data_IF_458445279597
#
_entry.id   IF_458445279597
#
_cell.length_a   1.000
_cell.length_b   1.000
_cell.length_c   1.000
_cell.angle_alpha   90.00
_cell.angle_beta   90.00
_cell.angle_gamma   90.00
#
_symmetry.space_group_name_H-M   'P 1'
#
loop_
_entity.id
_entity.type
_entity.pdbx_description
1 polymer ?
#
# COMPACT_ATOMS: atom_id res chain seq x y z
N UNK A 1 -0.58 -50.16 19.88
CA UNK A 1 0.79 -49.05 19.33
C UNK A 1 -0.14 -47.37 18.78
N UNK A 2 0.06 -46.64 19.61
CA UNK A 2 -0.46 -45.54 19.18
C UNK A 2 0.84 -44.32 19.24
N UNK A 3 0.70 -44.37 17.71
CA UNK A 3 1.59 -43.21 16.65
C UNK A 3 1.75 -42.19 17.32
N UNK A 4 2.88 -41.41 18.11
CA UNK A 4 2.71 -40.20 18.41
C UNK A 4 2.78 -39.41 16.98
N UNK A 5 1.68 -38.39 16.91
CA UNK A 5 1.52 -37.55 16.04
C UNK A 5 2.55 -36.61 16.17
N UNK A 6 3.80 -36.93 14.93
CA UNK A 6 5.08 -36.03 15.24
C UNK A 6 4.15 -34.41 15.21
N UNK A 7 4.29 -33.63 16.18
CA UNK A 7 4.01 -32.17 15.92
C UNK A 7 4.45 -31.49 15.12
N UNK A 8 4.09 -31.59 13.82
CA UNK A 8 4.66 -30.61 12.94
C UNK A 8 4.75 -28.78 13.67
N UNK A 9 5.88 -27.87 13.54
CA UNK A 9 5.47 -27.02 13.93
C UNK A 9 4.35 -26.38 12.54
N UNK A 10 3.47 -26.05 12.91
CA UNK A 10 2.95 -25.32 11.34
C UNK A 10 3.47 -24.29 11.10
N UNK A 11 4.08 -23.43 12.12
CA UNK A 11 4.36 -22.23 11.45
C UNK A 11 5.73 -22.32 11.41
N UNK A 12 6.66 -21.92 10.47
CA UNK A 12 8.27 -22.29 10.35
C UNK A 12 8.92 -21.08 10.41
N UNK A 13 8.64 -19.96 10.41
CA UNK A 13 9.25 -18.69 10.58
C UNK A 13 7.78 -17.70 10.62
N UNK A 14 8.87 -16.46 10.99
CA UNK A 14 7.80 -15.39 11.30
C UNK A 14 8.69 -13.79 10.40
N UNK A 15 8.36 -13.34 9.86
CA UNK A 15 8.69 -12.03 9.02
C UNK A 15 8.37 -10.76 9.56
N UNK A 16 8.90 -9.34 9.55
CA UNK A 16 7.91 -8.18 9.62
C UNK A 16 8.82 -7.22 9.71
N UNK A 17 8.58 -5.83 8.75
CA UNK A 17 9.59 -4.83 8.75
C UNK A 17 8.44 -3.42 8.60
N UNK A 18 9.04 -2.67 8.27
CA UNK A 18 8.66 -1.50 7.27
C UNK A 18 9.34 -1.00 6.01
N UNK A 19 8.46 -0.41 4.94
CA UNK A 19 9.13 0.11 4.16
C UNK A 19 8.62 1.57 3.94
N UNK A 20 9.04 2.52 2.85
CA UNK A 20 8.87 3.42 2.21
C UNK A 20 8.30 3.18 0.80
N UNK A 21 7.86 3.82 0.22
CA UNK A 21 7.59 4.39 -1.71
C UNK A 21 7.05 5.30 -1.65
N UNK A 22 7.45 5.18 -3.38
CA UNK A 22 7.38 6.15 -4.04
C UNK A 22 6.43 5.33 -5.44
N UNK A 23 5.71 6.28 -5.81
CA UNK A 23 5.02 5.82 -7.26
C UNK A 23 4.12 6.90 -7.73
N UNK A 24 3.45 6.98 -8.82
CA UNK A 24 2.27 7.36 -9.43
C UNK A 24 1.03 6.81 -9.52
N UNK A 25 0.18 7.60 -9.10
CA UNK A 25 -0.93 7.76 -8.93
C UNK A 25 -1.72 8.03 -10.33
N UNK A 26 -3.36 7.45 -10.93
CA UNK A 26 -4.15 7.52 -11.81
C UNK A 26 -5.49 7.42 -11.26
N UNK A 27 -5.86 8.28 -12.23
CA UNK A 27 -7.78 8.14 -11.63
C UNK A 27 -7.79 9.23 -10.22
N UNK A 28 -9.26 8.69 -10.32
CA UNK A 28 -10.07 9.14 -9.35
C UNK A 28 -10.91 10.12 -9.30
N UNK A 29 -12.05 9.76 -9.66
CA UNK A 29 -13.14 10.89 -9.81
C UNK A 29 -13.72 11.34 -8.61
N UNK A 30 -13.77 12.36 -8.76
CA UNK A 30 -14.08 13.58 -8.06
C UNK A 30 -15.21 14.68 -8.18
N UNK A 31 -15.80 15.42 -7.77
CA UNK A 31 -17.19 16.04 -8.08
C UNK A 31 -16.68 17.37 -8.65
N UNK A 32 -15.36 17.32 -9.24
CA UNK A 32 -15.20 18.56 -10.08
C UNK A 32 -14.43 18.08 -11.39
N UNK A 33 -14.40 17.07 -11.57
CA UNK A 33 -14.02 16.10 -13.07
C UNK A 33 -12.24 16.78 -13.29
N UNK A 34 -11.83 16.77 -11.67
CA UNK A 34 -10.49 17.02 -12.08
C UNK A 34 -9.43 16.09 -12.15
N UNK A 35 -8.87 15.58 -12.84
CA UNK A 35 -7.95 14.45 -13.18
C UNK A 35 -6.82 14.51 -11.89
N UNK A 36 -6.86 13.57 -11.00
CA UNK A 36 -5.88 13.37 -9.71
C UNK A 36 -4.91 12.87 -10.21
N UNK A 37 -3.71 12.77 -11.47
CA UNK A 37 -2.73 12.18 -11.57
C UNK A 37 -1.52 12.67 -11.23
N UNK A 38 -0.86 12.39 -10.25
CA UNK A 38 0.24 12.82 -10.08
C UNK A 38 1.31 11.81 -8.84
N UNK A 39 2.70 12.18 -8.85
CA UNK A 39 3.57 11.66 -8.03
C UNK A 39 3.00 11.26 -6.16
N UNK A 40 3.27 10.06 -5.82
CA UNK A 40 2.49 9.56 -4.55
C UNK A 40 3.43 9.05 -3.55
N UNK A 41 3.95 9.39 -2.28
CA UNK A 41 4.67 8.84 -1.42
C UNK A 41 4.07 8.66 -0.32
N UNK A 42 5.38 7.70 0.44
CA UNK A 42 4.33 6.61 1.26
C UNK A 42 5.23 5.89 2.49
N UNK A 43 4.81 5.15 3.24
CA UNK A 43 5.19 4.68 4.34
C UNK A 43 4.46 3.42 4.63
N UNK A 44 4.79 2.12 5.04
CA UNK A 44 3.89 1.10 6.15
C UNK A 44 4.35 0.08 6.34
N UNK A 45 4.08 -1.03 6.72
CA UNK A 45 4.58 -2.48 6.93
C UNK A 45 4.46 -4.00 6.65
N UNK A 46 4.74 -4.45 7.07
CA UNK A 46 4.69 -5.95 7.32
C UNK A 46 4.68 -6.70 8.30
N UNK A 47 3.77 -8.01 8.66
CA UNK A 47 3.98 -8.80 9.08
C UNK A 47 3.50 -10.09 9.48
N UNK A 48 4.62 -11.12 8.63
CA UNK A 48 3.99 -12.42 7.95
C UNK A 48 4.79 -13.58 8.70
N UNK A 49 3.70 -14.55 8.29
CA UNK A 49 4.14 -16.20 9.12
C UNK A 49 4.53 -16.87 7.75
N UNK A 50 5.80 -17.75 7.99
CA UNK A 50 5.46 -18.70 6.85
C UNK A 50 5.19 -20.13 7.25
N UNK A 51 4.37 -20.27 6.74
CA UNK A 51 3.72 -21.48 6.25
C UNK A 51 4.12 -22.97 5.98
N UNK A 52 4.57 -22.82 5.11
CA UNK A 52 5.92 -23.34 4.53
C UNK A 52 7.28 -23.00 3.77
N UNK A 53 8.01 -23.60 3.18
CA UNK A 53 9.41 -23.12 3.16
C UNK A 53 9.39 -21.89 1.94
N UNK A 54 7.94 -22.09 1.08
CA UNK A 54 7.81 -21.45 0.31
C UNK A 54 6.57 -20.34 -0.09
N UNK A 55 5.45 -20.22 1.74
CA UNK A 55 4.37 -19.91 0.59
C UNK A 55 4.16 -18.90 2.59
N UNK A 56 3.92 -17.90 2.24
CA UNK A 56 4.07 -16.35 3.59
C UNK A 56 2.56 -15.87 3.57
N UNK A 57 2.17 -15.60 4.78
CA UNK A 57 1.00 -14.62 4.69
C UNK A 57 0.93 -14.08 5.72
N UNK A 58 -0.08 -12.98 5.97
CA UNK A 58 -0.25 -11.87 7.43
C UNK A 58 -0.82 -10.74 7.36
N UNK A 59 -0.35 -9.71 7.83
CA UNK A 59 -0.65 -8.89 7.65
C UNK A 59 0.44 -7.35 7.01
N UNK A 60 -0.63 -6.25 6.38
CA UNK A 60 0.22 -5.57 5.91
C UNK A 60 -0.88 -4.01 6.03
N UNK A 61 0.13 -2.72 5.92
CA UNK A 61 -1.12 -1.80 5.80
C UNK A 61 0.10 -0.33 5.57
N UNK A 62 -0.19 0.45 4.55
CA UNK A 62 0.44 1.62 3.83
C UNK A 62 -0.21 2.43 4.01
N UNK A 63 -0.28 3.59 4.09
CA UNK A 63 -0.40 4.92 3.69
C UNK A 63 0.66 5.53 2.53
N UNK A 64 -0.44 6.41 1.86
CA UNK A 64 -0.09 6.72 0.40
C UNK A 64 -0.11 8.65 0.71
N UNK A 65 0.35 9.34 0.50
CA UNK A 65 -0.13 10.95 0.04
C UNK A 65 0.48 11.15 -1.56
N UNK A 66 -0.56 11.84 -2.24
CA UNK A 66 -0.11 12.33 -3.49
C UNK A 66 -0.83 13.79 -3.44
N UNK A 67 -0.09 14.51 -3.93
CA UNK A 67 -0.14 16.43 -3.46
C UNK A 67 -1.56 16.63 -5.21
N UNK A 68 -2.15 17.19 -5.22
CA UNK A 68 -3.38 17.64 -6.49
C UNK A 68 -2.91 19.10 -6.39
N UNK A 69 -2.92 19.64 -8.23
CA UNK A 69 -2.00 20.75 -8.52
C UNK A 69 -3.17 21.16 -9.51
N UNK A 70 -3.64 20.39 -9.97
CA UNK A 70 -4.18 20.87 -11.32
C UNK A 70 -5.95 21.83 -10.47
N UNK A 71 -6.23 22.74 -10.59
CA UNK A 71 -8.06 23.49 -10.33
C UNK A 71 -7.95 23.65 -9.38
N UNK A 72 -7.18 23.57 -8.21
CA UNK A 72 -7.56 23.52 -6.45
C UNK A 72 -6.04 24.51 -6.10
N UNK A 73 -6.20 25.23 -5.03
CA UNK A 73 -5.36 25.90 -4.26
C UNK A 73 -3.88 24.71 -3.85
N UNK A 74 -2.50 25.82 -3.39
CA UNK A 74 -1.93 25.03 -3.04
C UNK A 74 -2.15 24.15 -2.07
N UNK A 75 -1.91 22.95 -0.98
CA UNK A 75 -2.38 22.30 -0.18
C UNK A 75 -3.16 21.72 -0.60
N UNK A 76 -4.09 21.41 -1.23
CA UNK A 76 -5.05 20.39 -1.84
C UNK A 76 -4.36 18.95 -1.73
N UNK A 77 -4.61 17.82 -1.39
CA UNK A 77 -4.06 16.49 -1.34
C UNK A 77 -5.27 15.34 -1.54
N UNK A 78 -4.14 14.23 -1.59
CA UNK A 78 -4.98 13.11 -1.84
C UNK A 78 -4.29 11.86 -0.91
N UNK A 79 -4.92 11.31 0.33
CA UNK A 79 -4.68 10.56 0.85
C UNK A 79 -5.33 9.01 1.07
N UNK A 80 -4.01 7.77 0.24
CA UNK A 80 -4.98 6.55 0.42
C UNK A 80 -3.90 5.87 2.01
N UNK A 81 -4.98 5.45 2.51
CA UNK A 81 -4.43 3.98 3.73
C UNK A 81 -5.04 2.62 3.36
N UNK A 82 -4.48 1.78 2.73
CA UNK A 82 -4.85 0.59 3.20
C UNK A 82 -4.33 -0.48 4.10
N UNK A 83 -4.95 -1.92 4.25
CA UNK A 83 -4.17 -3.14 5.29
C UNK A 83 -5.26 -4.14 4.44
N UNK A 84 -4.66 -4.96 4.40
CA UNK A 84 -4.86 -6.43 3.73
C UNK A 84 -3.90 -7.27 4.19
N UNK A 85 -4.60 -8.61 3.45
CA UNK A 85 -4.06 -9.97 4.12
C UNK A 85 -2.91 -10.42 2.89
N UNK A 86 -1.69 -10.12 2.83
CA UNK A 86 -0.89 -11.02 1.90
C UNK A 86 -0.75 -11.81 1.84
N UNK A 87 -0.31 -12.93 0.48
CA UNK A 87 -0.27 -13.70 0.38
C UNK A 87 1.13 -14.12 -0.57
N UNK A 88 2.38 -14.57 -0.03
CA UNK A 88 2.85 -14.55 -1.42
C UNK A 88 4.09 -16.05 -1.37
N UNK A 89 4.08 -16.55 -2.40
CA UNK A 89 5.21 -17.37 -2.82
C UNK A 89 6.55 -16.82 -2.92
N UNK A 90 8.00 -17.51 -2.10
CA UNK A 90 9.61 -17.09 -2.21
C UNK A 90 10.17 -18.21 -2.53
N UNK A 91 11.33 -17.46 -2.77
CA UNK A 91 12.54 -18.78 -2.98
C UNK A 91 13.39 -18.32 -2.77
N UNK A 92 14.17 -18.92 -1.87
CA UNK A 92 15.42 -18.65 -1.00
C UNK A 92 16.46 -19.27 -1.42
N UNK A 93 17.09 -18.35 -2.42
CA UNK A 93 18.34 -18.58 -2.98
C UNK A 93 19.98 -18.64 -2.38
N UNK A 94 20.56 -18.79 -1.41
CA UNK A 94 21.56 -18.00 -0.86
C UNK A 94 20.99 -16.54 -0.18
N UNK A 95 21.62 -15.59 -0.03
CA UNK A 95 21.33 -14.52 0.63
C UNK A 95 20.04 -13.29 -0.38
N UNK A 96 19.63 -14.42 -1.22
CA UNK A 96 18.59 -13.33 -2.38
C UNK A 96 17.19 -14.15 -2.06
N UNK A 97 16.26 -13.68 -2.15
CA UNK A 97 14.73 -14.45 -2.05
C UNK A 97 13.54 -13.39 -3.01
N UNK A 98 13.64 -14.15 -3.72
CA UNK A 98 13.24 -12.79 -4.62
C UNK A 98 11.45 -13.34 -4.37
N UNK A 99 9.95 -12.89 -5.07
CA UNK A 99 8.54 -13.30 -4.15
C UNK A 99 7.78 -12.88 -4.90
N UNK A 100 6.39 -13.04 -5.33
CA UNK A 100 5.80 -12.86 -6.03
C UNK A 100 4.11 -13.21 -5.34
N UNK A 101 3.43 -12.44 -5.22
CA UNK A 101 2.24 -12.68 -4.31
C UNK A 101 1.05 -11.36 -4.50
N UNK A 102 0.25 -11.26 -3.48
CA UNK A 102 -0.77 -10.29 -4.32
C UNK A 102 -1.75 -9.66 -2.45
N UNK A 103 -2.07 -8.80 -1.96
CA UNK A 103 -2.70 -8.23 -0.93
C UNK A 103 -3.80 -8.33 -1.46
N UNK A 104 -4.85 -8.69 -0.58
CA UNK A 104 -6.44 -8.70 -0.71
C UNK A 104 -6.81 -7.88 0.48
N UNK A 105 -7.73 -6.82 0.32
CA UNK A 105 -7.68 -6.33 1.75
C UNK A 105 -8.55 -5.01 1.75
N UNK A 106 -8.57 -3.76 2.32
CA UNK A 106 -9.48 -2.64 2.50
C UNK A 106 -8.76 -1.40 2.44
N UNK A 107 -9.54 -0.51 2.36
CA UNK A 107 -8.66 1.09 2.72
C UNK A 107 -9.68 1.98 2.84
N UNK A 108 -8.92 3.47 2.79
CA UNK A 108 -10.09 4.66 2.65
C UNK A 108 -9.14 5.10 1.82
N UNK A 109 -10.10 6.38 0.86
CA UNK A 109 -9.53 7.44 0.52
C UNK A 109 -10.05 8.60 0.89
N UNK A 110 -9.42 9.48 1.42
CA UNK A 110 -9.30 11.10 1.83
C UNK A 110 -8.91 12.21 1.10
N UNK A 111 -9.35 12.44 0.04
CA UNK A 111 -9.22 13.65 -0.65
C UNK A 111 -9.65 15.25 -0.15
N UNK A 112 -8.80 16.12 0.31
CA UNK A 112 -8.74 17.28 0.08
C UNK A 112 -8.52 18.38 -0.53
N UNK A 113 -9.53 18.75 -0.83
CA UNK A 113 -9.85 20.79 -2.10
C UNK A 113 -9.29 21.28 -1.72
N UNK A 114 -8.84 22.25 -1.77
CA UNK A 114 -8.98 23.78 -1.35
C UNK A 114 -9.04 25.02 -2.48
N UNK A 115 -10.49 25.30 -2.25
CA UNK A 115 -10.90 26.41 -4.00
C UNK A 115 -10.60 27.75 -3.46
N UNK A 116 -10.22 28.81 -4.37
CA UNK A 116 -10.08 30.26 -4.50
C UNK A 116 -11.49 30.63 -3.90
N UNK A 117 -12.16 30.59 -3.28
CA UNK A 117 -13.04 32.12 -2.79
C UNK A 117 -13.29 33.40 -3.86
N UNK A 118 -14.18 33.72 -4.28
CA UNK A 118 -15.01 34.72 -5.17
C UNK A 118 -14.32 36.09 -4.71
N UNK A 119 -12.76 36.64 -5.82
CA UNK A 119 -12.36 37.99 -5.28
C UNK A 119 -12.98 39.40 -4.98
N UNK A 120 -14.86 39.12 -4.49
CA UNK A 120 -15.95 40.07 -4.91
C UNK A 120 -16.48 40.36 -3.63
N UNK A 121 -16.36 39.45 -2.95
CA UNK A 121 -16.70 39.21 -1.42
C UNK A 121 -15.37 39.81 -0.07
N UNK A 122 -15.78 40.63 0.74
CA UNK A 122 -14.78 41.30 0.86
C UNK A 122 -14.18 40.37 2.84
N UNK A 123 -14.61 38.88 2.88
CA UNK A 123 -13.87 38.04 3.58
C UNK A 123 -13.51 36.68 2.32
N UNK A 124 -12.54 36.60 2.52
CA UNK A 124 -11.96 35.47 1.60
C UNK A 124 -12.34 33.80 2.38
N UNK A 125 -13.25 33.42 1.39
CA UNK A 125 -14.09 32.08 1.40
C UNK A 125 -12.86 31.59 1.33
N UNK A 126 -12.01 30.79 1.99
CA UNK A 126 -11.43 29.43 1.68
C UNK A 126 -12.39 28.43 1.41
N UNK A 127 -13.27 28.05 0.14
CA UNK A 127 -13.55 26.96 0.66
C UNK A 127 -13.10 25.79 0.74
N UNK A 128 -12.84 25.03 1.82
CA UNK A 128 -12.59 23.34 1.61
C UNK A 128 -13.54 22.52 1.68
N UNK A 129 -13.22 21.43 0.87
CA UNK A 129 -13.92 20.32 1.01
C UNK A 129 -13.15 19.04 1.63
N UNK A 130 -13.92 17.87 2.43
CA UNK A 130 -13.00 17.22 2.59
C UNK A 130 -13.98 15.76 2.17
N UNK A 131 -13.47 14.79 1.39
CA UNK A 131 -14.32 13.97 0.94
C UNK A 131 -13.23 12.78 1.34
N UNK A 132 -14.21 11.39 1.82
CA UNK A 132 -13.94 10.11 2.69
C UNK A 132 -14.49 9.44 1.83
N UNK A 133 -13.60 8.11 1.62
CA UNK A 133 -14.37 6.73 0.22
C UNK A 133 -13.48 5.48 0.81
N UNK A 134 -13.99 4.48 1.03
CA UNK A 134 -13.98 3.31 1.37
C UNK A 134 -13.44 2.52 -0.02
N UNK A 135 -12.53 1.74 0.21
CA UNK A 135 -12.42 1.23 -1.21
C UNK A 135 -11.98 -0.47 -0.75
N UNK A 136 -12.29 -1.87 -1.90
CA UNK A 136 -11.50 -2.67 -1.59
C UNK A 136 -10.69 -2.54 -2.65
N UNK A 137 -9.44 -3.61 -1.66
CA UNK A 137 -7.81 -3.13 -2.69
C UNK A 137 -7.24 -4.50 -3.09
N UNK A 138 -7.08 -4.60 -4.13
CA UNK A 138 -6.20 -5.74 -4.80
C UNK A 138 -4.76 -5.26 -4.97
N UNK A 139 -3.76 -5.43 -4.68
CA UNK A 139 -2.51 -5.32 -4.58
C UNK A 139 -1.54 -6.39 -4.98
N UNK A 140 -1.36 -6.74 -6.05
CA UNK A 140 -0.40 -7.28 -6.99
C UNK A 140 1.07 -6.99 -7.13
N UNK A 141 2.29 -7.59 -6.68
CA UNK A 141 3.54 -7.63 -6.25
C UNK A 141 4.82 -8.43 -6.79
N UNK A 142 6.04 -7.42 -7.14
CA UNK A 142 6.82 -8.47 -7.26
C UNK A 142 8.12 -8.09 -6.38
N UNK A 143 8.86 -8.90 -5.77
CA UNK A 143 10.15 -8.13 -4.78
C UNK A 143 11.54 -9.33 -4.90
N UNK A 144 12.03 -8.13 -4.12
CA UNK A 144 13.20 -9.29 -3.67
C UNK A 144 13.67 -8.95 -3.04
N UNK A 145 14.33 -10.04 -1.53
CA UNK A 145 14.54 -9.68 -0.33
C UNK A 145 16.24 -10.10 -0.26
N UNK A 146 17.07 -9.06 0.06
CA UNK A 146 18.90 -9.37 0.02
C UNK A 146 19.29 -9.63 2.00
N UNK A 147 19.51 -10.60 2.14
CA UNK A 147 20.09 -10.85 3.45
C UNK A 147 21.25 -10.60 3.72
N UNK A 148 21.45 -8.85 4.96
CA UNK A 148 22.48 -8.69 4.68
C UNK A 148 22.83 -9.57 6.55
N UNK A 149 21.97 -9.55 7.44
CA UNK A 149 22.46 -10.42 8.84
C UNK A 149 21.67 -12.04 8.76
N UNK A 150 21.97 -12.04 9.98
CA UNK A 150 21.00 -13.19 10.48
C UNK A 150 19.91 -13.15 10.33
N UNK A 151 19.25 -12.04 10.78
CA UNK A 151 17.57 -11.87 11.11
C UNK A 151 16.87 -10.42 10.01
N UNK A 152 18.28 -9.61 9.44
CA UNK A 152 18.05 -8.67 8.77
C UNK A 152 18.17 -8.66 7.27
N UNK A 153 17.11 -8.59 6.81
CA UNK A 153 17.07 -8.25 4.92
C UNK A 153 16.59 -6.98 4.51
N UNK A 154 17.09 -6.58 4.03
CA UNK A 154 16.26 -5.32 2.71
C UNK A 154 15.72 -5.60 1.52
N UNK A 155 14.35 -5.15 1.56
CA UNK A 155 13.60 -5.33 0.55
C UNK A 155 13.21 -4.51 -0.26
N UNK A 156 13.22 -4.69 -1.78
CA UNK A 156 12.75 -4.18 -2.79
C UNK A 156 11.81 -4.72 -3.14
N UNK A 157 10.35 -3.81 -3.24
CA UNK A 157 9.42 -4.47 -3.81
C UNK A 157 8.68 -3.26 -5.29
N UNK A 158 7.69 -3.89 -6.21
CA UNK A 158 7.30 -2.88 -6.72
C UNK A 158 5.37 -3.62 -7.05
N UNK A 159 4.13 -3.01 -6.92
CA UNK A 159 3.09 -3.07 -6.92
C UNK A 159 2.62 -2.38 -8.16
N UNK A 160 1.06 -3.29 -8.11
CA UNK A 160 0.13 -1.89 -8.85
C UNK A 160 -1.08 -1.89 -7.98
N UNK A 161 -1.30 -0.56 -7.10
CA UNK A 161 -2.73 -0.97 -6.41
C UNK A 161 -3.63 -0.75 -7.37
N UNK A 162 -4.47 -1.82 -6.82
CA UNK A 162 -6.02 -1.72 -7.64
C UNK A 162 -7.44 -1.64 -6.46
N UNK A 163 -7.96 -0.36 -6.54
CA UNK A 163 -8.83 -0.07 -5.81
C UNK A 163 -10.18 0.23 -6.55
N UNK A 164 -10.83 -0.66 -5.55
CA UNK A 164 -12.43 -0.82 -6.45
C UNK A 164 -13.52 -0.19 -5.07
N UNK A 165 -14.43 0.29 -5.65
CA UNK A 165 -15.72 0.95 -4.83
C UNK A 165 -16.77 0.30 -5.66
N UNK A 166 -18.05 0.57 -4.40
CA UNK A 166 -19.19 -0.41 -5.11
C UNK A 166 -20.19 0.56 -6.20
N UNK A 167 -19.47 1.78 -6.47
CA UNK A 167 -20.31 2.57 -7.31
C UNK A 167 -19.83 2.97 -8.48
N UNK A 168 -18.74 2.33 -9.05
CA UNK A 168 -17.84 2.68 -10.39
C UNK A 168 -17.29 3.54 -10.60
N UNK A 169 -17.64 4.15 -9.32
CA UNK A 169 -15.78 5.21 -9.03
C UNK A 169 -14.40 4.80 -9.19
N UNK A 170 -14.36 5.45 -10.59
CA UNK A 170 -13.09 5.76 -10.58
C UNK A 170 -11.98 6.12 -9.39
N UNK A 171 -11.18 4.87 -8.67
CA UNK A 171 -10.54 5.10 -7.48
C UNK A 171 -9.14 5.11 -7.60
N UNK A 172 -8.27 6.08 -6.98
CA UNK A 172 -6.90 5.90 -7.47
C UNK A 172 -6.20 5.10 -7.37
N UNK A 173 -5.41 4.24 -8.55
CA UNK A 173 -4.96 3.62 -8.81
C UNK A 173 -3.73 3.80 -9.25
N UNK A 174 -2.44 2.88 -9.16
CA UNK A 174 -1.12 3.06 -9.81
C UNK A 174 0.13 2.25 -9.13
N UNK A 175 1.47 2.31 -10.58
CA UNK A 175 2.34 1.84 -9.83
C UNK A 175 2.73 2.27 -8.57
N UNK A 176 3.72 1.55 -7.85
CA UNK A 176 4.59 1.80 -6.50
C UNK A 176 5.63 1.44 -6.30
N UNK A 177 6.97 1.66 -6.03
CA UNK A 177 8.43 0.64 -5.49
C UNK A 177 8.69 1.07 -4.05
N UNK A 178 8.58 -0.08 -3.60
CA UNK A 178 9.43 0.16 -2.18
C UNK A 178 10.40 -0.19 -1.65
N UNK A 179 11.12 0.27 -0.85
CA UNK A 179 12.22 0.15 -0.25
C UNK A 179 12.11 -0.12 1.21
N UNK A 180 12.90 -0.91 1.72
CA UNK A 180 12.74 -1.22 2.85
C UNK A 180 13.20 -2.46 3.53
N UNK A 181 13.38 -3.17 5.15
CA UNK A 181 14.02 -3.69 5.93
C UNK A 181 12.77 -4.83 6.57
N UNK A 182 13.27 -6.23 6.41
CA UNK A 182 12.54 -7.29 7.40
C UNK A 182 13.52 -7.81 8.30
N UNK A 183 12.85 -8.02 9.31
CA UNK A 183 13.39 -8.84 10.19
C UNK A 183 12.59 -10.28 9.80
N UNK A 184 13.67 -11.13 10.16
CA UNK A 184 13.47 -12.50 9.71
C UNK A 184 13.55 -13.27 11.10
N UNK A 185 13.00 -14.67 11.65
CA UNK A 185 13.13 -15.66 12.76
C UNK A 185 12.56 -17.04 12.36
#
# INVERSE_FOLDING_TARGET
MLSLAENRKTIKGFSGGMMVHSGYQYGGDNPFNLNISSPTFGIGGCAKIHLTDHFRTGMEGFFSTAPIRKGVQSGSYNKLFWTGIPCDWFWQKGKVAPYIGATLGGGMETAFYLFEGDKHDWEPEVKALLRKQPFLAFDPYVGIEYAVGKALRLTLRADWLLAFHKEGLNMPTGPRVYLGFIFAH
#
